data_IF_824528674160
#
_entry.id   IF_824528674160
#
_cell.length_a   1.000
_cell.length_b   1.000
_cell.length_c   1.000
_cell.angle_alpha   90.00
_cell.angle_beta   90.00
_cell.angle_gamma   90.00
#
_symmetry.space_group_name_H-M   'P 1'
#
loop_
_entity.id
_entity.type
_entity.pdbx_description
1 polymer ?
#
# COMPACT_ATOMS: atom_id res chain seq x y z
N UNK A 1 -3.45 11.05 -1.43
CA UNK A 1 -3.22 9.55 -0.90
C UNK A 1 -1.97 9.77 -1.66
N UNK A 2 -1.98 9.83 -2.94
CA UNK A 2 -0.66 9.61 -3.89
C UNK A 2 0.72 10.17 -3.25
N UNK A 3 0.78 11.21 -3.13
CA UNK A 3 1.40 12.35 -2.39
C UNK A 3 2.38 11.47 -1.26
N UNK A 4 1.54 11.20 -0.15
CA UNK A 4 2.41 10.28 0.49
C UNK A 4 3.42 8.83 0.17
N UNK A 5 2.74 8.21 -0.58
CA UNK A 5 3.41 7.28 -1.68
C UNK A 5 4.90 7.58 -2.49
N UNK A 6 4.52 8.97 -3.01
CA UNK A 6 5.77 9.36 -3.75
C UNK A 6 6.56 10.17 -3.13
N UNK A 7 5.88 10.95 -2.22
CA UNK A 7 7.22 11.89 -1.33
C UNK A 7 7.71 11.17 0.00
N UNK A 8 6.93 10.46 0.28
CA UNK A 8 7.57 9.68 1.70
C UNK A 8 7.96 8.34 1.44
N UNK A 9 7.61 7.90 0.58
CA UNK A 9 8.45 6.19 0.42
C UNK A 9 8.95 6.41 -1.30
N UNK A 10 9.19 7.63 -1.61
CA UNK A 10 9.49 7.07 -3.27
C UNK A 10 9.39 6.38 -4.01
N UNK A 11 7.75 5.99 -4.07
CA UNK A 11 7.07 5.20 -4.73
C UNK A 11 5.99 6.10 -5.94
N UNK A 12 6.67 5.77 -6.91
CA UNK A 12 5.75 6.73 -8.39
C UNK A 12 5.20 5.80 -8.81
N UNK A 13 4.06 4.86 -8.94
CA UNK A 13 3.07 4.03 -9.82
C UNK A 13 2.62 4.73 -10.13
N UNK A 14 2.90 4.24 -12.02
CA UNK A 14 1.88 4.37 -12.96
C UNK A 14 0.55 3.60 -12.88
N UNK A 15 -0.62 3.38 -12.46
CA UNK A 15 -1.65 2.73 -12.53
C UNK A 15 -2.05 1.96 -14.13
N UNK A 16 -1.54 2.71 -14.88
CA UNK A 16 -1.98 2.32 -16.37
C UNK A 16 -1.12 1.66 -16.79
N UNK A 17 0.21 0.86 -16.03
CA UNK A 17 1.14 0.02 -16.77
C UNK A 17 0.88 -1.13 -17.33
N UNK A 18 -0.42 -1.51 -16.17
CA UNK A 18 -0.80 -3.39 -16.61
C UNK A 18 -1.77 -3.01 -17.01
N UNK A 19 -2.91 -1.68 -17.14
CA UNK A 19 -4.30 -1.90 -17.30
C UNK A 19 -4.87 -2.92 -15.97
N UNK A 20 -4.77 -3.02 -14.76
CA UNK A 20 -5.14 -3.90 -13.99
C UNK A 20 -5.28 -2.72 -12.74
N UNK A 21 -6.55 -3.33 -12.23
CA UNK A 21 -7.07 -2.55 -10.72
C UNK A 21 -6.08 -2.87 -9.85
N UNK A 22 -5.42 -3.91 -9.99
CA UNK A 22 -4.18 -3.81 -8.73
C UNK A 22 -3.06 -3.25 -8.89
N UNK A 23 -2.85 -2.09 -7.40
CA UNK A 23 -1.83 -1.82 -7.39
C UNK A 23 -0.67 -2.10 -6.27
N UNK A 24 0.55 -1.73 -6.31
CA UNK A 24 1.91 -1.77 -5.26
C UNK A 24 1.03 -1.34 -4.02
N UNK A 25 0.54 -0.55 -3.78
CA UNK A 25 0.30 0.16 -2.29
C UNK A 25 -0.88 -1.05 -1.61
N UNK A 26 -1.71 -1.41 -2.62
CA UNK A 26 -3.08 -1.95 -1.95
C UNK A 26 -2.14 -3.52 -1.68
N UNK A 27 -1.86 -4.03 -2.39
CA UNK A 27 -1.08 -5.38 -2.60
C UNK A 27 0.43 -5.07 -0.90
N UNK A 28 1.03 -3.80 -0.96
CA UNK A 28 1.87 -3.66 -0.16
C UNK A 28 0.87 -3.83 1.63
N UNK A 29 -0.05 -3.57 1.39
CA UNK A 29 -1.16 -3.49 2.55
C UNK A 29 -1.89 -4.90 3.37
N UNK A 30 -1.94 -5.31 2.10
CA UNK A 30 -2.52 -7.00 2.28
C UNK A 30 -1.15 -7.64 3.16
N UNK A 31 0.07 -7.39 2.20
CA UNK A 31 0.89 -8.26 2.42
C UNK A 31 1.69 -8.29 4.10
N UNK A 32 0.75 -7.46 4.71
CA UNK A 32 1.16 -7.13 6.27
C UNK A 32 -0.19 -7.73 6.78
N UNK A 33 -1.00 -8.62 6.40
CA UNK A 33 -2.13 -9.39 7.08
C UNK A 33 -1.53 -10.60 6.68
N UNK A 34 -1.52 -11.26 5.53
CA UNK A 34 -0.81 -12.40 4.73
C UNK A 34 -0.42 -12.34 3.46
N UNK A 35 1.19 -12.57 3.27
CA UNK A 35 1.91 -12.52 1.99
C UNK A 35 0.86 -13.62 1.19
N UNK A 36 0.26 -14.62 1.43
CA UNK A 36 -0.26 -15.41 1.10
C UNK A 36 -1.47 -15.15 -0.01
N UNK A 37 -2.24 -14.08 0.73
CA UNK A 37 -3.32 -13.45 0.14
C UNK A 37 -3.21 -12.70 -1.21
N UNK A 38 -2.03 -12.31 -1.26
CA UNK A 38 -1.24 -12.05 -3.06
C UNK A 38 -0.88 -13.31 -3.89
N UNK A 39 -0.63 -14.23 -3.40
CA UNK A 39 -0.06 -15.07 -3.97
C UNK A 39 1.25 -15.39 -4.38
N UNK A 40 2.15 -14.55 -3.38
CA UNK A 40 3.61 -14.29 -3.52
C UNK A 40 4.11 -15.44 -3.89
N UNK A 41 4.33 -16.62 -3.23
CA UNK A 41 4.93 -17.63 -3.64
C UNK A 41 4.86 -18.23 -5.65
N UNK A 42 4.00 -17.98 -5.64
CA UNK A 42 3.16 -18.48 -7.28
C UNK A 42 3.65 -17.19 -8.17
N UNK A 43 3.52 -15.89 -7.78
CA UNK A 43 4.28 -14.71 -8.30
C UNK A 43 5.68 -15.34 -8.76
N UNK A 44 6.48 -15.42 -7.63
CA UNK A 44 8.05 -15.81 -7.34
C UNK A 44 8.30 -16.45 -8.70
N UNK A 45 7.45 -18.04 -8.34
CA UNK A 45 7.64 -19.15 -9.44
C UNK A 45 7.01 -19.24 -10.63
N UNK A 46 6.72 -17.40 -10.83
CA UNK A 46 5.76 -17.77 -12.61
C UNK A 46 6.80 -16.04 -13.18
N UNK A 47 7.71 -15.68 -12.45
CA UNK A 47 8.76 -14.53 -12.64
C UNK A 47 7.39 -13.20 -12.89
N UNK A 48 6.64 -13.04 -12.04
CA UNK A 48 5.81 -11.86 -11.71
C UNK A 48 5.27 -11.24 -10.40
N UNK A 49 6.61 -11.62 -9.70
CA UNK A 49 6.71 -10.87 -8.42
C UNK A 49 6.81 -9.42 -8.50
N UNK A 50 6.13 -8.64 -9.06
CA UNK A 50 5.41 -7.29 -9.36
C UNK A 50 4.58 -7.17 -9.57
N UNK A 51 4.18 -5.64 -9.67
CA UNK A 51 2.68 -4.83 -9.56
C UNK A 51 2.88 -3.54 -10.32
N UNK A 52 2.61 -3.76 -11.59
CA UNK A 52 2.30 -1.93 -12.42
C UNK A 52 4.23 -1.68 -12.46
N UNK A 53 4.95 -2.76 -12.94
CA UNK A 53 6.46 -2.63 -13.01
C UNK A 53 7.40 -2.58 -11.91
N UNK A 54 6.80 -2.22 -10.61
CA UNK A 54 7.32 -2.37 -9.09
C UNK A 54 7.89 -3.95 -8.79
N UNK A 55 8.75 -4.03 -8.21
CA UNK A 55 9.34 -5.40 -7.93
C UNK A 55 8.47 -5.70 -6.12
N UNK A 56 7.86 -6.66 -5.58
CA UNK A 56 7.73 -7.27 -4.36
C UNK A 56 8.39 -7.68 -3.75
N UNK A 57 9.62 -7.94 -4.36
CA UNK A 57 10.90 -8.12 -3.36
C UNK A 57 12.18 -7.24 -3.50
N UNK A 58 12.65 -6.98 -2.32
CA UNK A 58 12.90 -7.81 -0.87
C UNK A 58 11.28 -8.13 -0.49
N UNK A 59 11.06 -8.59 -0.30
CA UNK A 59 9.49 -8.95 0.73
C UNK A 59 9.46 -7.87 1.79
N UNK A 60 10.26 -7.96 2.37
CA UNK A 60 10.42 -6.61 3.69
C UNK A 60 10.47 -4.99 3.44
N UNK A 61 11.02 -5.08 2.08
CA UNK A 61 10.95 -3.52 1.89
C UNK A 61 9.20 -3.26 1.87
N UNK A 62 8.69 -4.40 0.69
CA UNK A 62 7.05 -4.33 0.36
C UNK A 62 6.18 -4.81 1.68
N UNK A 63 6.61 -5.24 2.93
CA UNK A 63 6.23 -5.10 3.88
C UNK A 63 6.03 -3.83 4.87
N UNK A 64 7.52 -3.12 4.49
CA UNK A 64 7.70 -1.71 5.53
C UNK A 64 7.01 -0.78 4.84
N UNK A 65 7.06 -1.05 2.83
CA UNK A 65 5.92 0.06 2.76
C UNK A 65 4.44 0.12 3.22
N UNK A 66 3.81 -1.16 3.04
CA UNK A 66 2.76 -1.27 3.38
C UNK A 66 2.46 -0.84 4.74
N UNK A 67 3.38 -1.27 5.83
CA UNK A 67 3.29 -0.76 7.83
C UNK A 67 3.38 0.49 7.71
N UNK A 68 3.78 1.17 6.97
CA UNK A 68 3.68 2.40 6.66
C UNK A 68 2.71 3.89 6.44
N UNK A 69 1.75 2.77 5.53
CA UNK A 69 1.14 3.68 4.87
C UNK A 69 -0.70 2.80 5.84
N UNK A 70 -0.25 2.06 6.14
CA UNK A 70 -1.48 1.54 7.46
C UNK A 70 -1.46 2.37 8.47
N UNK A 71 -0.10 2.84 8.98
CA UNK A 71 -0.02 4.19 9.92
C UNK A 71 -0.44 5.12 9.63
N UNK A 72 0.36 5.37 7.98
CA UNK A 72 -0.04 6.63 7.80
C UNK A 72 -1.99 7.07 7.66
N UNK A 73 -2.15 6.09 7.33
CA UNK A 73 -4.13 5.73 6.83
C UNK A 73 -4.64 5.89 8.05
N UNK A 74 -4.34 5.28 8.85
CA UNK A 74 -4.87 5.36 10.69
C UNK A 74 -4.71 6.57 11.12
N UNK A 75 -3.77 7.25 11.08
CA UNK A 75 -3.16 8.53 11.66
C UNK A 75 -4.24 9.67 11.44
N UNK A 76 -4.60 9.87 9.54
CA UNK A 76 -4.95 10.65 9.34
C UNK A 76 -6.55 10.53 9.28
N UNK A 77 -6.76 8.96 9.28
CA UNK A 77 -8.12 9.22 9.85
C UNK A 77 -8.65 9.75 11.26
N UNK A 78 -8.21 8.51 11.87
CA UNK A 78 -8.24 8.94 13.47
C UNK A 78 -8.10 11.00 13.71
N UNK A 79 -7.57 11.33 13.13
CA UNK A 79 -7.55 12.76 13.27
C UNK A 79 -8.57 13.24 12.69
N UNK A 80 -9.25 13.06 11.53
CA UNK A 80 -10.47 12.95 11.01
C UNK A 80 -11.73 13.17 11.81
N UNK A 81 -11.89 11.66 12.32
CA UNK A 81 -12.95 11.30 13.26
C UNK A 81 -12.80 12.31 14.57
N UNK A 82 -11.62 12.29 15.34
CA UNK A 82 -11.75 13.13 16.00
C UNK A 82 -12.27 14.71 15.95
N UNK A 83 -11.87 15.02 15.04
CA UNK A 83 -12.08 16.55 14.51
C UNK A 83 -13.72 16.66 14.35
N UNK A 84 -14.25 15.53 13.61
CA UNK A 84 -15.80 15.29 13.01
C UNK A 84 -16.66 15.50 14.57
N UNK A 85 -16.49 14.51 15.67
CA UNK A 85 -16.50 14.36 16.66
C UNK A 85 -17.04 16.26 17.37
N UNK A 86 -15.88 16.26 17.78
CA UNK A 86 -15.81 18.00 18.13
C UNK A 86 -16.29 19.11 17.57
N UNK A 87 -16.35 19.26 16.10
CA UNK A 87 -17.66 19.89 15.10
C UNK A 87 -18.83 19.88 15.58
N UNK A 88 -19.10 18.48 16.37
CA UNK A 88 -20.57 18.11 16.37
C UNK A 88 -21.45 17.89 17.85
N UNK A 89 -20.26 18.13 19.15
CA UNK A 89 -20.37 18.75 19.66
C UNK A 89 -20.82 20.62 19.96
N UNK A 90 -20.59 20.65 19.23
CA UNK A 90 -20.75 22.41 18.71
C UNK A 90 -21.97 23.05 18.79
#
# INVERSE_FOLDING_TARGET
MLEYQKDVLGIDEDPRLEGLHDDYYITSIIMNDNPQHVRLQQRIAADKASINSINLLPVDKTLEHGRRLIEFRTDVTVAAILAAIAASDR
#
